data_IF_434587939756
#
_entry.id   IF_434587939756
#
_cell.length_a   1.000
_cell.length_b   1.000
_cell.length_c   1.000
_cell.angle_alpha   90.00
_cell.angle_beta   90.00
_cell.angle_gamma   90.00
#
_symmetry.space_group_name_H-M   'P 1'
#
loop_
_entity.id
_entity.type
_entity.pdbx_description
1 polymer ?
#
# COMPACT_ATOMS: atom_id res chain seq x y z
N UNK A 1 17.09 30.95 -20.58
CA UNK A 1 17.89 30.01 -21.30
C UNK A 1 17.75 28.78 -20.61
N UNK A 2 18.05 28.64 -19.19
CA UNK A 2 18.23 26.88 -18.66
C UNK A 2 17.15 26.38 -18.64
N UNK A 3 15.85 27.59 -18.48
CA UNK A 3 14.76 26.49 -18.43
C UNK A 3 14.04 25.78 -19.73
N UNK A 4 14.46 26.78 -20.99
CA UNK A 4 14.16 26.22 -21.89
C UNK A 4 14.83 25.17 -22.63
N UNK A 5 16.08 24.64 -22.17
CA UNK A 5 16.93 23.71 -22.06
C UNK A 5 15.92 22.68 -21.16
N UNK A 6 15.87 22.84 -20.25
CA UNK A 6 15.29 21.99 -18.97
C UNK A 6 13.55 21.25 -19.94
N UNK A 7 13.30 22.27 -20.35
CA UNK A 7 12.03 21.74 -20.62
C UNK A 7 12.38 20.55 -22.11
N UNK A 8 12.93 21.33 -23.21
CA UNK A 8 13.36 20.49 -24.34
C UNK A 8 14.00 18.83 -24.01
N UNK A 9 14.39 18.67 -22.84
CA UNK A 9 15.02 17.47 -22.25
C UNK A 9 13.43 16.77 -21.16
N UNK A 10 13.35 17.20 -20.15
CA UNK A 10 12.38 16.64 -19.48
C UNK A 10 11.12 16.71 -20.18
N UNK A 11 10.65 17.19 -21.30
CA UNK A 11 9.01 17.26 -21.82
C UNK A 11 8.87 16.40 -22.39
N UNK A 12 10.05 15.62 -23.55
CA UNK A 12 9.82 14.66 -24.90
C UNK A 12 9.96 13.33 -23.37
N UNK A 13 10.76 13.43 -22.50
CA UNK A 13 10.97 12.31 -21.64
C UNK A 13 9.78 11.83 -20.63
N UNK A 14 9.07 13.04 -20.59
CA UNK A 14 7.47 12.88 -19.58
C UNK A 14 6.77 11.93 -20.54
N UNK A 15 6.65 12.65 -21.76
CA UNK A 15 6.03 12.19 -22.80
C UNK A 15 6.00 10.67 -23.40
N UNK A 16 7.40 10.00 -23.03
CA UNK A 16 7.92 8.70 -23.30
C UNK A 16 7.24 7.76 -22.60
N UNK A 17 7.25 8.22 -20.99
CA UNK A 17 7.34 7.49 -20.08
C UNK A 17 5.69 7.58 -19.75
N UNK A 18 4.73 8.47 -19.88
CA UNK A 18 3.78 8.62 -20.31
C UNK A 18 2.46 7.47 -21.22
N UNK A 19 3.45 7.79 -22.40
CA UNK A 19 2.93 6.49 -23.56
C UNK A 19 3.18 5.43 -23.01
N UNK A 20 4.28 5.36 -22.45
CA UNK A 20 5.12 4.01 -21.90
C UNK A 20 4.21 2.97 -20.71
N UNK A 21 4.00 3.98 -20.05
CA UNK A 21 2.74 3.83 -18.93
C UNK A 21 1.47 2.95 -19.83
N UNK A 22 0.86 3.39 -20.84
CA UNK A 22 -0.31 2.67 -21.39
C UNK A 22 0.12 1.14 -22.14
N UNK A 23 1.64 0.92 -22.64
CA UNK A 23 2.63 0.26 -22.99
C UNK A 23 2.69 -0.85 -22.33
N UNK A 24 3.04 -0.58 -20.42
CA UNK A 24 3.50 -1.97 -19.83
C UNK A 24 2.21 -2.86 -19.37
N UNK A 25 2.86 -4.00 -19.27
CA UNK A 25 1.38 -4.38 -18.68
C UNK A 25 1.06 -5.29 -17.34
N UNK A 26 2.45 -4.61 -16.80
CA UNK A 26 2.62 -4.89 -14.91
C UNK A 26 2.04 -3.54 -14.57
N UNK A 27 1.16 -3.52 -13.65
CA UNK A 27 0.45 -2.47 -13.12
C UNK A 27 1.60 -1.49 -12.56
N UNK A 28 2.70 -2.29 -11.59
CA UNK A 28 3.79 -1.83 -10.83
C UNK A 28 4.55 -0.77 -11.42
N UNK A 29 4.91 -1.49 -12.69
CA UNK A 29 5.28 -0.66 -14.16
C UNK A 29 5.05 0.66 -14.17
N UNK A 30 3.71 0.41 -14.55
CA UNK A 30 3.01 1.63 -14.70
C UNK A 30 3.12 2.44 -13.94
N UNK A 31 2.84 2.49 -12.92
CA UNK A 31 2.88 3.07 -11.77
C UNK A 31 4.10 3.84 -11.22
N UNK A 32 5.32 3.26 -11.81
CA UNK A 32 6.70 3.59 -11.43
C UNK A 32 6.72 4.75 -12.73
N UNK A 33 6.47 4.85 -13.95
CA UNK A 33 6.29 5.56 -14.97
C UNK A 33 5.68 6.83 -14.52
N UNK A 34 4.33 6.86 -13.70
CA UNK A 34 3.64 7.66 -13.50
C UNK A 34 4.66 8.47 -12.43
N UNK A 35 5.19 7.76 -11.36
CA UNK A 35 5.99 8.77 -10.68
C UNK A 35 6.87 9.35 -11.28
N UNK A 36 7.49 8.81 -12.01
CA UNK A 36 9.04 9.78 -13.64
C UNK A 36 8.18 10.97 -13.80
N UNK A 37 6.73 10.73 -14.19
CA UNK A 37 5.77 12.19 -14.92
C UNK A 37 5.53 12.96 -14.07
N UNK A 38 5.51 12.48 -12.37
CA UNK A 38 4.81 13.41 -11.33
C UNK A 38 6.43 14.05 -10.71
N UNK A 39 7.50 13.75 -10.79
CA UNK A 39 8.66 14.16 -10.18
C UNK A 39 9.17 14.75 -11.44
N UNK A 40 8.78 14.76 -12.75
CA UNK A 40 9.28 15.75 -13.74
C UNK A 40 8.78 16.79 -14.03
N UNK A 41 6.95 16.77 -13.33
CA UNK A 41 6.29 18.02 -13.27
C UNK A 41 6.85 18.58 -12.01
N UNK A 42 7.23 18.48 -11.17
CA UNK A 42 7.68 18.70 -9.90
C UNK A 42 8.92 19.99 -10.31
N UNK A 43 9.93 19.52 -11.12
CA UNK A 43 11.25 20.03 -11.52
C UNK A 43 10.51 21.39 -12.43
N UNK A 44 9.39 20.93 -13.19
CA UNK A 44 8.67 22.16 -14.00
C UNK A 44 8.33 23.06 -13.23
N UNK A 45 7.58 22.90 -12.09
CA UNK A 45 7.23 24.14 -10.76
C UNK A 45 8.26 24.85 -10.79
N UNK A 46 9.82 24.02 -10.04
CA UNK A 46 10.47 24.63 -9.49
C UNK A 46 11.54 25.80 -10.51
N UNK A 47 11.20 25.29 -12.16
CA UNK A 47 11.96 25.98 -12.70
C UNK A 47 11.28 27.14 -13.35
N UNK A 48 9.48 27.14 -13.03
CA UNK A 48 8.69 28.11 -12.98
C UNK A 48 8.91 29.35 -11.79
N UNK A 49 9.85 28.98 -10.94
CA UNK A 49 9.30 30.05 -9.89
C UNK A 49 8.82 29.50 -8.28
N UNK A 50 7.57 28.15 -8.83
CA UNK A 50 7.01 27.96 -8.49
C UNK A 50 7.74 26.64 -6.72
N UNK A 51 8.46 27.15 -6.21
CA UNK A 51 9.31 26.16 -5.25
C UNK A 51 8.05 25.36 -4.11
N UNK A 52 7.51 26.01 -3.80
CA UNK A 52 6.95 25.38 -3.04
C UNK A 52 5.61 24.39 -3.66
N UNK A 53 4.97 24.52 -4.22
CA UNK A 53 4.38 23.84 -5.18
C UNK A 53 4.81 22.25 -5.97
N UNK A 54 5.87 22.61 -6.30
CA UNK A 54 7.15 21.58 -6.57
C UNK A 54 7.56 20.82 -5.58
N UNK A 55 7.72 21.16 -4.88
CA UNK A 55 8.32 20.11 -3.13
C UNK A 55 6.50 19.93 -3.28
N UNK A 56 5.29 20.36 -2.92
CA UNK A 56 3.89 19.69 -2.72
C UNK A 56 4.16 18.55 -3.60
N UNK A 57 4.83 18.73 -5.14
CA UNK A 57 4.27 17.35 -5.93
C UNK A 57 4.79 16.58 -5.57
N UNK A 58 6.41 16.58 -5.34
CA UNK A 58 6.83 15.78 -4.43
C UNK A 58 6.53 14.84 -3.51
N UNK A 59 6.23 15.93 -2.46
CA UNK A 59 6.30 15.13 -0.69
C UNK A 59 4.43 14.58 -0.65
N UNK A 60 3.55 15.09 -1.55
CA UNK A 60 2.00 14.71 -1.62
C UNK A 60 1.78 13.57 -2.70
N UNK A 61 2.22 14.59 -4.05
CA UNK A 61 1.70 13.83 -5.08
C UNK A 61 2.54 12.16 -5.17
N UNK A 62 3.70 12.48 -5.31
CA UNK A 62 4.65 11.34 -5.52
C UNK A 62 4.82 10.16 -4.15
N UNK A 63 5.23 11.35 -3.00
CA UNK A 63 5.16 10.87 -1.42
C UNK A 63 4.07 9.79 -1.22
N UNK A 64 2.79 10.43 -1.05
CA UNK A 64 1.50 10.19 -0.10
C UNK A 64 0.81 9.34 -1.07
N UNK A 65 0.21 10.19 -2.00
CA UNK A 65 -0.64 9.32 -2.81
C UNK A 65 -0.46 7.93 -3.72
N UNK A 66 1.35 8.78 -4.37
CA UNK A 66 1.58 7.39 -5.36
C UNK A 66 1.70 6.43 -4.19
N UNK A 67 2.79 6.66 -3.21
CA UNK A 67 3.04 5.26 -2.84
C UNK A 67 1.67 4.55 -1.85
N UNK A 68 0.87 5.35 -1.57
CA UNK A 68 -0.51 4.75 -1.31
C UNK A 68 -1.47 3.76 -2.40
N UNK A 69 -0.94 4.14 -3.82
CA UNK A 69 -1.61 3.76 -4.76
C UNK A 69 -0.97 2.75 -5.29
N UNK A 70 0.33 2.52 -5.22
CA UNK A 70 1.73 1.51 -4.85
C UNK A 70 1.74 0.28 -3.99
N UNK A 71 0.93 0.73 -3.25
CA UNK A 71 1.03 0.09 -1.45
C UNK A 71 -0.87 -0.72 -1.89
N UNK A 72 -1.60 -0.41 -2.36
CA UNK A 72 -3.13 -0.65 -2.82
C UNK A 72 -2.56 -1.30 -4.21
N UNK A 73 -2.27 -1.23 -4.99
CA UNK A 73 -1.92 -2.26 -6.28
C UNK A 73 -1.00 -3.79 -5.87
N UNK A 74 0.04 -3.18 -4.69
CA UNK A 74 1.19 -4.88 -4.39
C UNK A 74 0.04 -5.70 -3.11
N UNK A 75 -1.26 -4.95 -2.37
CA UNK A 75 -1.98 -5.56 -1.92
C UNK A 75 -3.24 -6.60 -2.32
N UNK A 76 -3.66 -5.89 -3.36
CA UNK A 76 -4.61 -6.46 -4.33
C UNK A 76 -4.38 -7.00 -4.92
N UNK A 77 -2.89 -7.59 -5.67
CA UNK A 77 -2.27 -8.07 -6.48
C UNK A 77 -2.97 -7.90 -7.72
N UNK A 78 -2.55 -7.07 -8.72
CA UNK A 78 -3.13 -7.15 -10.21
C UNK A 78 -3.04 -8.23 -10.75
N UNK A 79 -3.90 -8.83 -11.18
CA UNK A 79 -3.77 -10.43 -11.63
C UNK A 79 -3.44 -9.90 -13.43
N UNK A 80 -2.41 -10.36 -13.55
CA UNK A 80 -1.79 -9.87 -15.51
C UNK A 80 -3.15 -10.82 -16.11
N UNK A 81 -3.84 -11.71 -15.62
CA UNK A 81 -4.76 -12.27 -16.13
C UNK A 81 -6.16 -11.56 -17.16
N UNK A 82 -6.41 -10.18 -16.85
CA UNK A 82 -7.19 -9.57 -16.94
C UNK A 82 -6.51 -8.93 -18.73
N UNK A 83 -7.27 -9.97 -19.62
CA UNK A 83 -6.91 -9.85 -20.92
C UNK A 83 -7.17 -8.70 -21.61
N UNK A 84 -6.54 -8.28 -21.70
CA UNK A 84 -6.40 -7.13 -23.05
C UNK A 84 -6.74 -7.08 -24.40
N UNK A 85 -7.80 -8.31 -24.05
CA UNK A 85 -8.06 -8.64 -25.26
C UNK A 85 -9.51 -7.82 -25.54
N UNK A 86 -9.55 -6.92 -26.76
CA UNK A 86 -10.63 -6.44 -27.17
C UNK A 86 -11.49 -7.15 -27.53
N UNK A 87 -12.88 -6.81 -26.41
CA UNK A 87 -14.23 -7.60 -26.59
C UNK A 87 -14.62 -6.92 -27.68
N UNK A 88 -14.92 -5.62 -28.00
CA UNK A 88 -15.52 -4.88 -29.26
C UNK A 88 -14.78 -4.76 -30.64
N UNK A 89 -15.15 -5.39 -31.57
CA UNK A 89 -14.54 -5.55 -32.78
C UNK A 89 -14.69 -4.01 -33.47
N UNK A 90 -13.76 -3.32 -33.77
CA UNK A 90 -13.31 -1.74 -34.11
C UNK A 90 -13.66 -0.73 -33.23
N UNK A 91 -13.44 -1.25 -32.13
CA UNK A 91 -12.85 0.10 -30.60
C UNK A 91 -11.90 0.91 -31.30
N UNK A 92 -10.87 0.13 -31.36
CA UNK A 92 -9.14 0.61 -32.06
C UNK A 92 -9.42 1.59 -32.27
N UNK A 93 -9.56 1.66 -33.68
CA UNK A 93 -9.72 2.71 -34.89
C UNK A 93 -10.62 4.08 -34.27
N UNK A 94 -11.80 3.80 -33.59
CA UNK A 94 -12.30 5.10 -32.84
C UNK A 94 -12.25 5.15 -31.84
N UNK A 95 -11.12 5.02 -30.94
CA UNK A 95 -10.35 5.18 -29.74
C UNK A 95 -9.19 6.03 -30.05
N UNK A 96 -8.79 5.65 -31.52
CA UNK A 96 -7.18 6.53 -32.05
C UNK A 96 -7.75 8.25 -32.40
N UNK A 97 -8.90 7.19 -33.19
CA UNK A 97 -9.36 8.75 -33.90
C UNK A 97 -10.05 9.45 -32.49
N UNK A 98 -10.83 9.20 -31.94
CA UNK A 98 -11.21 10.45 -30.71
C UNK A 98 -10.29 10.55 -29.77
N UNK A 99 -8.84 10.40 -29.80
CA UNK A 99 -7.33 10.24 -29.07
C UNK A 99 -6.60 11.69 -30.10
N UNK A 100 -6.68 11.35 -30.82
CA UNK A 100 -6.18 13.06 -31.71
C UNK A 100 -6.88 13.72 -32.08
N UNK A 101 -8.18 13.59 -32.17
CA UNK A 101 -9.15 14.34 -32.29
C UNK A 101 -9.51 15.25 -31.37
N UNK A 102 -9.40 15.15 -29.89
CA UNK A 102 -9.31 15.56 -28.60
C UNK A 102 -7.94 16.01 -28.19
N UNK A 103 -7.06 15.36 -28.25
CA UNK A 103 -5.01 15.62 -28.38
C UNK A 103 -5.26 17.12 -29.40
N UNK A 104 -5.43 17.16 -30.65
CA UNK A 104 -5.74 18.22 -31.43
C UNK A 104 -6.22 19.73 -31.26
N UNK A 105 -7.25 18.77 -30.26
CA UNK A 105 -8.10 19.89 -30.10
C UNK A 105 -7.74 20.78 -29.20
N UNK A 106 -7.29 19.75 -27.85
CA UNK A 106 -6.53 20.74 -26.90
C UNK A 106 -5.17 21.55 -27.47
N UNK A 107 -4.29 20.95 -28.20
CA UNK A 107 -2.62 21.68 -28.81
C UNK A 107 -3.55 22.63 -29.33
N UNK A 108 -4.60 23.05 -29.73
CA UNK A 108 -5.10 24.16 -30.47
C UNK A 108 -5.30 24.98 -29.66
N UNK A 109 -6.58 24.62 -28.96
CA UNK A 109 -6.92 25.16 -27.74
C UNK A 109 -6.02 26.03 -26.54
N UNK A 110 -4.94 25.40 -26.18
CA UNK A 110 -4.09 25.72 -25.61
C UNK A 110 -2.91 26.68 -25.89
N UNK A 111 -2.64 26.56 -27.98
CA UNK A 111 -1.73 27.42 -28.64
C UNK A 111 -2.30 28.35 -28.76
N UNK A 112 -3.46 28.46 -28.78
CA UNK A 112 -4.51 29.96 -29.24
C UNK A 112 -4.89 30.90 -27.75
N UNK A 113 -4.84 29.85 -26.72
CA UNK A 113 -4.86 30.74 -25.36
C UNK A 113 -3.62 31.66 -24.59
N UNK A 114 -2.13 30.61 -25.41
CA UNK A 114 -0.65 31.08 -25.00
C UNK A 114 -0.22 31.79 -26.11
N UNK A 115 -0.66 31.90 -27.39
CA UNK A 115 -0.05 32.80 -28.62
C UNK A 115 -0.51 34.39 -28.24
N UNK A 116 0.39 35.15 -27.92
CA UNK A 116 0.32 36.42 -27.88
C UNK A 116 0.45 37.11 -26.47
N UNK A 117 0.02 36.16 -25.92
CA UNK A 117 0.31 36.58 -24.40
C UNK A 117 1.80 36.60 -23.76
N UNK A 118 2.26 37.77 -23.29
CA UNK A 118 3.72 37.48 -22.76
C UNK A 118 3.82 36.94 -21.36
N UNK A 119 4.69 36.05 -20.89
CA UNK A 119 4.52 35.37 -20.23
C UNK A 119 4.89 36.52 -18.95
N UNK A 120 4.23 36.43 -18.20
CA UNK A 120 4.45 37.65 -16.55
C UNK A 120 5.25 37.22 -15.60
N UNK A 121 5.54 35.77 -15.99
CA UNK A 121 6.40 35.17 -14.72
C UNK A 121 5.70 34.97 -13.09
N UNK A 122 6.15 34.84 -12.22
CA UNK A 122 5.34 34.46 -10.87
C UNK A 122 6.76 35.38 -9.95
N UNK A 123 7.47 36.98 -10.33
CA UNK A 123 8.15 37.50 -9.82
C UNK A 123 7.28 38.52 -9.01
N UNK A 124 6.17 38.80 -9.41
CA UNK A 124 5.74 39.68 -8.43
C UNK A 124 4.36 39.06 -7.91
N UNK A 125 4.06 37.79 -7.78
CA UNK A 125 3.28 36.71 -7.15
C UNK A 125 4.26 36.55 -5.81
N UNK A 126 5.64 36.34 -6.13
CA UNK A 126 6.54 35.94 -4.96
C UNK A 126 6.77 37.14 -4.32
N UNK A 127 6.54 37.79 -4.52
CA UNK A 127 7.66 39.29 -4.00
C UNK A 127 7.10 39.25 -2.55
N UNK A 128 6.39 38.95 -1.71
CA UNK A 128 6.60 38.55 -0.23
C UNK A 128 6.99 37.13 0.12
N UNK A 129 7.39 36.39 -0.95
CA UNK A 129 7.30 34.88 -0.59
C UNK A 129 6.82 33.91 -1.02
N UNK A 130 7.37 33.11 -1.81
CA UNK A 130 6.77 31.87 -2.28
C UNK A 130 5.30 31.51 -1.96
N UNK A 131 5.54 31.18 -0.27
CA UNK A 131 4.41 30.60 0.36
C UNK A 131 3.40 31.52 0.52
N UNK A 132 4.00 32.88 0.86
CA UNK A 132 3.00 33.99 1.71
C UNK A 132 2.25 34.34 0.41
N UNK A 133 2.59 34.51 -1.17
CA UNK A 133 2.73 35.26 -2.41
C UNK A 133 0.74 33.75 -2.66
N UNK A 134 1.59 32.47 -2.46
CA UNK A 134 -0.07 31.52 -2.43
C UNK A 134 -0.73 31.62 -1.79
N UNK A 135 -0.67 32.06 -0.24
CA UNK A 135 -1.64 31.97 0.79
C UNK A 135 -2.39 33.23 0.36
N UNK A 136 -1.52 34.15 0.24
CA UNK A 136 -2.82 35.42 -0.31
C UNK A 136 -3.91 34.80 -0.78
N UNK A 137 -3.13 34.50 -1.99
CA UNK A 137 -4.02 34.34 -3.02
C UNK A 137 -5.30 33.09 -2.77
N UNK A 138 -4.95 31.86 -2.00
CA UNK A 138 -5.76 31.18 -1.64
C UNK A 138 -6.81 31.43 -0.47
N UNK A 139 -6.46 32.66 0.61
CA UNK A 139 -7.28 33.25 1.08
C UNK A 139 -7.65 34.23 0.91
N UNK A 140 -7.78 34.89 -0.14
CA UNK A 140 -8.50 36.02 -0.56
C UNK A 140 -9.33 35.71 -2.05
N UNK A 141 -8.59 35.20 -2.55
CA UNK A 141 -9.49 35.19 -4.26
C UNK A 141 -10.12 33.99 -4.33
N UNK A 142 -9.54 32.97 -3.69
CA UNK A 142 -9.90 31.45 -3.83
C UNK A 142 -10.15 30.85 -2.29
N UNK A 143 -10.91 31.38 -1.76
CA UNK A 143 -11.48 31.25 -0.42
C UNK A 143 -12.24 29.88 -0.84
N UNK A 144 -13.66 30.03 -1.65
CA UNK A 144 -14.58 29.40 -1.82
C UNK A 144 -14.09 28.37 -2.18
N UNK A 145 -13.26 28.13 -3.18
CA UNK A 145 -12.64 26.90 -4.06
C UNK A 145 -11.85 26.20 -2.82
N UNK A 146 -11.44 26.71 -1.92
CA UNK A 146 -10.77 25.98 -0.60
C UNK A 146 -11.71 25.31 0.46
N UNK A 147 -13.17 26.40 0.31
CA UNK A 147 -13.54 25.69 1.54
C UNK A 147 -14.17 24.70 0.91
N UNK A 148 -14.54 24.11 -0.38
CA UNK A 148 -15.27 23.38 -1.04
C UNK A 148 -14.10 22.46 -1.18
N UNK A 149 -12.92 22.33 -1.59
CA UNK A 149 -12.07 21.34 -1.38
C UNK A 149 -11.75 20.42 -0.46
N UNK A 150 -11.32 21.26 1.14
CA UNK A 150 -11.70 20.93 2.31
C UNK A 150 -13.28 20.20 2.88
N UNK A 151 -14.08 20.80 2.34
CA UNK A 151 -15.57 19.85 2.51
C UNK A 151 -15.53 18.67 1.82
N UNK A 152 -15.06 18.39 1.05
CA UNK A 152 -14.71 17.25 -0.35
C UNK A 152 -14.14 16.02 0.27
N UNK A 153 -12.87 16.92 1.11
CA UNK A 153 -11.66 15.98 1.75
C UNK A 153 -12.14 15.02 3.11
N UNK A 154 -13.08 15.84 3.92
CA UNK A 154 -13.54 15.75 4.82
C UNK A 154 -14.36 14.42 4.62
N UNK A 155 -15.06 14.58 3.63
CA UNK A 155 -16.55 13.92 3.27
C UNK A 155 -15.55 12.77 2.79
N UNK A 156 -14.90 12.98 1.92
CA UNK A 156 -13.62 11.46 1.03
C UNK A 156 -13.16 10.71 2.63
N UNK A 157 -12.63 10.85 3.67
CA UNK A 157 -12.52 10.59 4.92
C UNK A 157 -13.81 9.98 5.99
N UNK A 158 -14.42 10.73 5.90
CA UNK A 158 -15.66 9.78 6.26
C UNK A 158 -16.36 8.83 5.11
N UNK A 159 -16.30 9.12 3.90
CA UNK A 159 -16.83 7.94 3.00
C UNK A 159 -15.83 6.53 3.11
N UNK A 160 -14.81 7.02 3.26
CA UNK A 160 -13.31 5.94 3.10
C UNK A 160 -13.92 5.26 4.81
N UNK A 161 -14.15 5.79 5.40
CA UNK A 161 -14.00 4.99 7.32
C UNK A 161 -15.29 4.50 6.96
N UNK A 162 -16.63 4.66 6.12
CA UNK A 162 -17.88 4.39 6.50
C UNK A 162 -17.42 2.65 5.43
N UNK A 163 -17.04 3.01 4.69
CA UNK A 163 -16.79 2.12 3.50
C UNK A 163 -15.72 1.30 4.32
N UNK A 164 -14.98 1.40 4.96
CA UNK A 164 -13.71 0.67 5.25
C UNK A 164 -14.05 -0.18 6.24
N UNK A 165 -15.26 0.12 7.68
CA UNK A 165 -15.94 -0.21 8.54
C UNK A 165 -16.72 -1.60 8.30
N UNK A 166 -16.20 -2.77 8.74
CA UNK A 166 -16.93 -3.75 8.29
C UNK A 166 -17.49 -4.41 9.96
N UNK A 167 -18.69 -4.05 9.75
CA UNK A 167 -19.50 -5.11 11.03
C UNK A 167 -19.69 -6.06 10.95
N UNK A 168 -19.25 -6.39 12.48
CA UNK A 168 -18.97 -7.99 12.71
C UNK A 168 -20.81 -8.57 12.87
N UNK A 169 -21.10 -9.20 11.81
CA UNK A 169 -22.49 -9.83 12.11
C UNK A 169 -22.16 -10.83 13.82
N UNK A 170 -21.06 -11.53 14.36
CA UNK A 170 -20.94 -12.26 15.49
C UNK A 170 -20.19 -11.29 16.25
N UNK A 171 -20.88 -10.64 17.54
CA UNK A 171 -19.77 -10.20 18.28
C UNK A 171 -18.93 -11.70 19.10
N UNK A 172 -17.77 -10.11 19.60
CA UNK A 172 -16.87 -11.34 20.17
C UNK A 172 -16.89 -11.96 21.32
N UNK A 173 -16.74 -13.12 20.84
CA UNK A 173 -17.01 -13.71 22.23
C UNK A 173 -16.07 -13.53 23.81
N UNK A 174 -16.56 -12.89 24.77
CA UNK A 174 -15.87 -12.53 25.82
C UNK A 174 -15.54 -13.71 26.38
N UNK A 175 -14.17 -13.82 27.01
CA UNK A 175 -13.36 -14.78 27.77
C UNK A 175 -14.34 -15.72 28.47
N UNK A 176 -15.14 -15.23 29.49
CA UNK A 176 -16.52 -15.74 30.06
C UNK A 176 -16.94 -16.67 29.04
N UNK A 177 -17.68 -16.10 27.88
CA UNK A 177 -18.64 -17.08 26.78
C UNK A 177 -17.55 -18.37 26.36
N UNK A 178 -16.33 -17.82 26.37
CA UNK A 178 -15.44 -18.36 25.38
C UNK A 178 -14.64 -19.74 27.12
N UNK A 179 -14.95 -19.18 28.51
CA UNK A 179 -14.65 -20.35 29.55
C UNK A 179 -16.17 -21.00 29.59
N UNK A 180 -17.21 -20.99 29.48
CA UNK A 180 -18.39 -20.95 29.91
C UNK A 180 -18.50 -22.27 28.46
N UNK A 181 -18.29 -22.12 27.02
CA UNK A 181 -18.07 -22.94 25.94
C UNK A 181 -17.14 -23.92 26.44
N UNK A 182 -15.99 -23.76 26.91
CA UNK A 182 -15.28 -25.08 27.22
C UNK A 182 -15.67 -26.01 28.62
N UNK A 183 -16.55 -25.28 29.19
CA UNK A 183 -17.10 -26.04 30.52
C UNK A 183 -18.45 -26.99 29.78
N UNK A 184 -19.01 -26.49 29.25
CA UNK A 184 -20.15 -27.20 28.03
C UNK A 184 -19.88 -28.10 26.35
N UNK A 185 -18.88 -28.14 26.85
CA UNK A 185 -18.49 -29.15 25.12
C UNK A 185 -17.80 -30.18 25.85
N UNK A 186 -17.95 -30.54 27.07
CA UNK A 186 -17.93 -31.79 28.11
C UNK A 186 -16.43 -32.77 28.14
N UNK A 187 -15.78 -32.04 27.82
CA UNK A 187 -14.27 -32.75 27.42
C UNK A 187 -13.43 -31.85 28.53
N UNK A 188 -13.02 -32.59 29.32
CA UNK A 188 -12.28 -32.64 30.78
C UNK A 188 -10.71 -31.81 30.33
N UNK A 189 -10.18 -32.63 29.10
CA UNK A 189 -9.02 -31.91 28.82
C UNK A 189 -8.73 -30.27 28.32
N UNK A 190 -9.92 -29.89 28.08
CA UNK A 190 -10.03 -28.29 27.66
C UNK A 190 -11.15 -27.91 28.72
N UNK A 191 -11.18 -28.30 28.94
CA UNK A 191 -12.59 -27.40 30.42
C UNK A 191 -11.32 -26.21 31.43
N UNK A 192 -10.06 -26.40 31.79
CA UNK A 192 -9.34 -25.64 32.29
C UNK A 192 -8.50 -24.55 31.38
N UNK A 193 -8.49 -24.78 30.07
CA UNK A 193 -7.78 -24.22 28.82
C UNK A 193 -6.55 -24.80 28.41
N UNK A 194 -5.93 -24.57 27.43
CA UNK A 194 -5.61 -25.77 26.59
C UNK A 194 -4.14 -25.21 27.88
N UNK A 195 -3.17 -26.02 28.15
CA UNK A 195 -1.80 -26.51 28.70
C UNK A 195 -0.65 -25.34 27.71
N UNK A 196 0.18 -25.10 28.61
CA UNK A 196 1.81 -24.60 27.76
C UNK A 196 2.34 -26.15 27.13
N UNK A 197 3.61 -25.64 26.65
CA UNK A 197 4.27 -26.51 25.74
C UNK A 197 5.05 -27.09 27.34
N UNK A 198 5.42 -28.19 26.55
CA UNK A 198 6.68 -29.07 27.76
C UNK A 198 7.66 -28.85 28.08
N UNK A 199 8.17 -28.59 29.62
CA UNK A 199 9.20 -28.26 30.04
C UNK A 199 10.11 -29.10 30.97
N UNK A 200 11.17 -29.47 30.06
CA UNK A 200 12.12 -30.32 30.39
C UNK A 200 13.50 -29.97 31.06
N UNK A 201 14.49 -30.57 31.76
CA UNK A 201 14.99 -30.25 32.01
C UNK A 201 16.41 -29.56 31.64
N UNK A 202 16.47 -30.15 30.09
CA UNK A 202 17.67 -29.51 29.60
C UNK A 202 16.96 -28.78 28.44
N UNK A 203 15.72 -29.09 28.03
CA UNK A 203 14.83 -28.22 27.19
C UNK A 203 13.61 -27.51 27.05
N UNK A 204 13.47 -26.38 26.85
CA UNK A 204 12.09 -25.64 26.97
C UNK A 204 11.68 -25.04 25.72
N UNK A 205 11.01 -25.29 25.05
CA UNK A 205 10.38 -25.05 23.46
C UNK A 205 8.91 -25.33 23.06
N UNK A 206 8.75 -24.95 21.94
CA UNK A 206 7.61 -24.82 22.04
C UNK A 206 7.05 -25.96 21.00
N UNK A 207 8.18 -26.78 20.42
CA UNK A 207 8.06 -27.42 19.48
C UNK A 207 7.70 -29.08 20.23
N UNK A 208 7.86 -29.31 21.77
CA UNK A 208 7.83 -30.24 22.67
C UNK A 208 6.46 -30.38 23.16
N UNK A 209 5.82 -31.17 23.61
CA UNK A 209 4.78 -31.47 24.28
C UNK A 209 4.50 -31.66 25.41
N UNK A 210 3.85 -31.12 26.21
CA UNK A 210 3.89 -31.91 27.83
C UNK A 210 3.32 -32.87 27.94
N UNK A 211 3.67 -33.43 28.82
CA UNK A 211 3.30 -34.77 29.49
C UNK A 211 2.16 -34.87 30.15
N UNK A 212 1.10 -35.72 30.37
CA UNK A 212 0.14 -35.96 31.18
C UNK A 212 0.43 -36.89 32.17
N UNK A 213 0.05 -37.11 33.00
CA UNK A 213 0.19 -37.43 34.71
C UNK A 213 0.30 -38.98 34.20
N UNK A 214 0.11 -39.39 33.41
CA UNK A 214 0.00 -41.34 32.79
C UNK A 214 1.67 -41.23 31.86
N UNK A 215 1.74 -40.21 31.93
CA UNK A 215 3.45 -39.95 30.84
C UNK A 215 2.92 -40.12 29.45
N UNK A 216 1.69 -39.98 28.81
CA UNK A 216 1.39 -39.79 27.20
C UNK A 216 1.79 -38.28 27.12
N UNK A 217 2.29 -37.69 26.01
CA UNK A 217 1.51 -36.33 25.38
C UNK A 217 1.00 -35.88 25.13
N UNK A 218 0.72 -34.41 26.07
CA UNK A 218 -0.95 -34.06 25.89
C UNK A 218 -0.77 -33.11 24.52
N UNK A 219 -1.50 -33.69 23.08
CA UNK A 219 -1.76 -33.31 21.94
C UNK A 219 -2.33 -31.59 21.93
N UNK A 220 -2.96 -31.18 22.71
CA UNK A 220 -3.47 -29.77 22.86
C UNK A 220 -2.72 -28.68 23.53
N UNK A 221 -1.17 -29.52 23.60
CA UNK A 221 -0.29 -28.32 24.74
C UNK A 221 0.93 -27.60 23.66
N UNK A 222 0.37 -28.25 22.51
CA UNK A 222 1.17 -27.86 20.67
C UNK A 222 0.84 -27.16 19.55
N UNK A 223 1.40 -26.54 19.10
CA UNK A 223 0.90 -25.77 18.35
C UNK A 223 0.27 -26.33 17.12
N UNK A 224 -0.39 -26.50 16.85
CA UNK A 224 -1.11 -26.97 15.41
C UNK A 224 -0.41 -27.03 14.36
N UNK A 225 0.15 -25.36 13.90
CA UNK A 225 0.89 -25.02 12.86
C UNK A 225 2.47 -25.80 13.05
N UNK A 226 2.86 -26.06 13.89
CA UNK A 226 4.00 -27.17 14.39
C UNK A 226 3.93 -28.45 13.54
N UNK A 227 2.62 -29.16 14.72
CA UNK A 227 2.48 -30.37 14.12
C UNK A 227 1.75 -30.59 12.88
N UNK A 228 1.45 -29.78 11.62
CA UNK A 228 1.22 -29.79 10.60
C UNK A 228 2.45 -29.69 9.65
N UNK A 229 3.85 -29.36 9.94
CA UNK A 229 4.67 -28.89 9.37
C UNK A 229 5.78 -30.26 10.00
N UNK A 230 4.97 -30.98 10.81
CA UNK A 230 6.13 -31.82 11.33
C UNK A 230 7.64 -31.61 12.24
N UNK A 231 6.96 -30.34 12.61
CA UNK A 231 8.37 -30.01 13.09
C UNK A 231 8.40 -30.06 14.76
N UNK A 232 7.67 -31.27 15.01
CA UNK A 232 7.86 -31.83 16.69
C UNK A 232 9.36 -32.43 17.08
N UNK A 233 9.08 -32.42 17.87
CA UNK A 233 10.24 -32.95 18.78
C UNK A 233 9.59 -33.99 19.60
N UNK A 234 10.08 -35.94 19.17
CA UNK A 234 9.55 -36.43 20.23
C UNK A 234 10.10 -36.57 21.70
N UNK A 235 9.50 -36.21 22.43
CA UNK A 235 9.60 -36.50 23.98
C UNK A 235 10.48 -37.76 24.40
N UNK A 236 10.36 -38.34 23.67
CA UNK A 236 11.59 -39.34 24.16
C UNK A 236 12.96 -39.33 23.63
N UNK A 237 13.06 -38.54 23.19
CA UNK A 237 14.27 -38.49 22.66
C UNK A 237 15.24 -37.37 24.07
N UNK A 238 14.58 -37.19 24.86
CA UNK A 238 15.00 -36.31 26.27
C UNK A 238 14.83 -37.26 27.03
N UNK A 239 14.65 -38.44 27.02
CA UNK A 239 14.92 -39.51 28.01
C UNK A 239 16.56 -40.51 28.60
N UNK A 240 16.30 -39.71 29.86
CA UNK A 240 17.71 -39.31 30.39
C UNK A 240 18.46 -40.61 30.46
N UNK A 241 17.98 -41.74 30.33
CA UNK A 241 18.29 -43.31 29.92
C UNK A 241 18.93 -43.45 28.82
N UNK A 242 18.86 -43.08 27.62
CA UNK A 242 19.46 -43.48 26.35
C UNK A 242 20.68 -42.08 26.85
N UNK A 243 20.76 -40.60 26.86
CA UNK A 243 22.11 -40.10 27.23
C UNK A 243 22.93 -41.12 28.62
N UNK A 244 22.49 -41.59 29.31
CA UNK A 244 23.50 -41.87 30.26
C UNK A 244 24.22 -43.58 29.85
N UNK A 245 23.45 -43.82 28.76
CA UNK A 245 24.20 -45.35 27.94
C UNK A 245 24.66 -44.59 27.04
N UNK A 246 24.98 -43.75 26.67
CA UNK A 246 26.08 -43.04 25.54
C UNK A 246 26.51 -42.67 26.40
N UNK A 247 26.83 -42.17 27.35
CA UNK A 247 28.33 -41.45 28.26
C UNK A 247 28.97 -42.79 28.85
N UNK A 248 28.18 -43.90 29.42
CA UNK A 248 28.82 -45.09 29.63
C UNK A 248 29.69 -45.76 28.21
N UNK A 249 29.37 -45.64 27.19
CA UNK A 249 30.19 -46.16 26.19
C UNK A 249 31.11 -45.35 25.78
N UNK A 250 31.06 -44.28 25.51
CA UNK A 250 32.27 -43.14 25.86
C UNK A 250 33.31 -43.43 26.51
N UNK A 251 33.25 -43.76 27.48
CA UNK A 251 34.33 -43.99 28.63
C UNK A 251 35.35 -45.50 28.41
#
# INVERSE_FOLDING_TARGET
>A
MPESVLFWIMGPLAVVAALGMLLVKKAVHSALLLAWVMITLAFFYIAQGALFLGIVQIVVYTGAVMMLFLFILMLVGVDASDSLTETIRGLRPIAITAAIGFGGLMVSLIGRATLGRESVGLDQANAAGNVEGLAYQLFSTYVFPFEAVSALLITAAMGAMVLAHHQREVPRSTQRDLSEQRFRSGSLATAAGLPGPGVYARHNAVDVPALLPDGTPAPTSVNASLEARGDMLDYKSFDLAEVNTQIEEEK
#
